data_IF_631804452888
#
_entry.id   IF_631804452888
#
_cell.length_a   1.000
_cell.length_b   1.000
_cell.length_c   1.000
_cell.angle_alpha   90.00
_cell.angle_beta   90.00
_cell.angle_gamma   90.00
#
_symmetry.space_group_name_H-M   'P 1'
#
loop_
_entity.id
_entity.type
_entity.pdbx_description
1 polymer ?
#
# COMPACT_ATOMS: atom_id res chain seq x y z
N UNK A 1 6.85 -14.29 -12.11
CA UNK A 1 7.32 -13.11 -12.08
C UNK A 1 8.76 -12.44 -12.07
N UNK A 2 8.92 -11.79 -12.83
CA UNK A 2 10.41 -11.44 -12.51
C UNK A 2 10.32 -10.79 -10.97
N UNK A 3 11.23 -11.23 -10.18
CA UNK A 3 11.18 -10.74 -8.36
C UNK A 3 11.33 -9.44 -8.69
N UNK A 4 12.24 -8.56 -9.46
CA UNK A 4 12.37 -7.00 -9.47
C UNK A 4 11.26 -6.21 -9.88
N UNK A 5 10.29 -6.70 -10.42
CA UNK A 5 9.00 -6.31 -10.75
C UNK A 5 7.93 -6.30 -10.09
N UNK A 6 8.01 -7.21 -8.54
CA UNK A 6 7.37 -7.40 -7.94
C UNK A 6 6.57 -6.33 -6.98
N UNK A 7 7.42 -4.64 -7.19
CA UNK A 7 7.39 -3.92 -6.34
C UNK A 7 6.24 -2.82 -7.04
N UNK A 8 6.65 -2.88 -8.43
CA UNK A 8 5.70 -2.56 -9.10
C UNK A 8 4.06 -2.94 -9.56
N UNK A 9 4.31 -4.37 -10.42
CA UNK A 9 3.67 -5.08 -10.15
C UNK A 9 2.24 -5.13 -9.75
N UNK A 10 2.80 -5.21 -8.24
CA UNK A 10 1.90 -4.66 -6.53
C UNK A 10 1.34 -3.95 -6.92
N UNK A 11 1.58 -2.19 -7.09
CA UNK A 11 1.25 -1.31 -7.04
C UNK A 11 0.53 -1.13 -8.13
N UNK A 12 0.77 -1.93 -9.12
CA UNK A 12 0.29 -2.14 -10.58
C UNK A 12 -1.23 -2.33 -10.40
N UNK A 13 -1.31 -3.86 -9.34
CA UNK A 13 -2.38 -4.07 -8.95
C UNK A 13 -3.14 -3.98 -8.25
N UNK A 14 -2.65 -2.90 -6.82
CA UNK A 14 -3.56 -2.22 -6.10
C UNK A 14 -4.73 -1.00 -6.33
N UNK A 15 -4.12 -0.61 -8.03
CA UNK A 15 -4.65 0.72 -8.63
C UNK A 15 -5.90 -0.11 -9.45
N UNK A 16 -5.14 -1.05 -10.25
CA UNK A 16 -5.93 -1.13 -11.73
C UNK A 16 -6.58 -2.71 -11.35
N UNK A 17 -6.49 -3.88 -10.65
CA UNK A 17 -6.43 -5.11 -10.10
C UNK A 17 -5.96 -5.72 -11.06
N UNK A 18 -6.36 -7.12 -11.79
CA UNK A 18 -5.88 -7.65 -12.29
C UNK A 18 -5.77 -9.46 -11.77
N UNK A 19 -5.24 -10.32 -12.72
CA UNK A 19 -5.22 -11.65 -12.14
C UNK A 19 -3.75 -12.42 -11.47
N UNK A 20 -2.65 -11.64 -11.49
CA UNK A 20 -1.36 -11.46 -11.31
C UNK A 20 -0.79 -12.28 -10.01
N UNK A 21 -2.08 -11.64 -9.14
CA UNK A 21 -2.49 -12.19 -7.62
C UNK A 21 -3.03 -12.70 -6.81
N UNK A 22 -3.10 -13.57 -6.50
CA UNK A 22 -3.73 -14.63 -5.64
C UNK A 22 -4.72 -13.85 -4.86
N UNK A 23 -5.71 -13.79 -4.63
CA UNK A 23 -7.22 -13.49 -3.86
C UNK A 23 -6.59 -13.38 -2.35
N UNK A 24 -6.19 -12.53 -1.56
CA UNK A 24 -6.00 -12.32 -0.01
C UNK A 24 -6.32 -11.39 0.35
N UNK A 25 -5.77 -11.13 1.97
CA UNK A 25 -6.53 -10.21 2.78
C UNK A 25 -5.13 -8.90 2.52
N UNK A 26 -4.07 -8.83 1.83
CA UNK A 26 -3.31 -7.73 1.24
C UNK A 26 -3.72 -7.72 -0.58
N UNK A 27 -4.61 -8.37 -0.72
CA UNK A 27 -4.82 -8.55 -2.65
C UNK A 27 -6.17 -7.93 -2.35
N UNK A 28 -7.11 -8.18 -3.54
CA UNK A 28 -8.21 -8.16 -3.63
C UNK A 28 -9.03 -7.65 -1.89
N UNK A 29 -8.80 -8.25 -0.85
CA UNK A 29 -9.57 -7.71 0.57
C UNK A 29 -9.06 -6.35 0.94
N UNK A 30 -7.76 -6.07 0.56
CA UNK A 30 -7.05 -4.58 1.22
C UNK A 30 -7.70 -3.44 -0.05
N UNK A 31 -8.24 -3.97 -1.18
CA UNK A 31 -8.48 -3.49 -2.92
C UNK A 31 -10.36 -3.15 -2.44
N UNK A 32 -11.09 -4.25 -1.88
CA UNK A 32 -12.28 -4.18 -1.34
C UNK A 32 -12.43 -3.08 0.09
N UNK A 33 -11.44 -3.32 0.49
CA UNK A 33 -11.16 -2.53 2.01
C UNK A 33 -11.26 -0.98 1.51
N UNK A 34 -9.98 -0.61 0.88
CA UNK A 34 -9.79 0.84 0.52
C UNK A 34 -11.32 1.38 -0.31
N UNK A 35 -11.52 0.59 -1.24
CA UNK A 35 -12.92 0.68 -2.18
C UNK A 35 -13.96 1.52 -1.05
N UNK A 36 -14.41 0.68 -0.02
CA UNK A 36 -15.32 1.21 1.33
C UNK A 36 -15.25 2.03 2.02
N UNK A 37 -13.92 3.14 1.72
CA UNK A 37 -12.84 3.77 2.45
C UNK A 37 -13.05 5.25 1.54
N UNK A 38 -12.87 4.75 0.23
CA UNK A 38 -13.06 5.87 -0.61
C UNK A 38 -13.70 7.21 -0.41
N UNK A 39 -15.41 6.31 -0.34
CA UNK A 39 -16.07 7.67 -0.52
C UNK A 39 -17.59 7.01 1.02
N UNK A 40 -17.34 8.34 1.58
CA UNK A 40 -17.81 8.72 2.97
C UNK A 40 -18.58 9.55 2.87
N UNK A 41 -19.67 9.41 3.59
CA UNK A 41 -20.69 10.86 3.46
C UNK A 41 -19.31 12.38 4.21
N UNK A 42 -19.14 13.19 3.65
CA UNK A 42 -18.37 14.50 3.87
C UNK A 42 -16.60 13.80 4.04
N UNK A 43 -16.46 13.06 3.27
CA UNK A 43 -15.24 12.34 3.68
C UNK A 43 -14.62 11.66 2.04
N UNK A 44 -13.79 12.22 1.71
CA UNK A 44 -12.89 11.44 0.23
C UNK A 44 -11.45 10.65 0.97
N UNK A 45 -11.34 9.48 0.31
CA UNK A 45 -10.26 9.50 0.75
C UNK A 45 -9.76 8.60 -0.68
N UNK A 46 -8.31 9.17 -1.11
CA UNK A 46 -7.33 8.94 -2.39
C UNK A 46 -6.09 7.71 -1.90
N UNK A 47 -5.67 7.50 -2.99
CA UNK A 47 -4.55 6.62 -2.72
C UNK A 47 -3.56 6.45 -4.12
N UNK A 48 -2.91 6.66 -3.57
CA UNK A 48 -1.33 6.42 -4.64
C UNK A 48 -0.70 5.27 -3.86
N UNK A 49 -0.20 4.56 -4.79
CA UNK A 49 0.93 3.36 -4.56
C UNK A 49 1.65 3.48 -5.58
N UNK A 50 3.00 3.44 -4.85
CA UNK A 50 4.05 3.52 -6.18
C UNK A 50 5.19 2.31 -5.40
N UNK A 51 5.80 2.17 -6.49
CA UNK A 51 7.15 0.52 -6.17
C UNK A 51 8.07 1.44 -5.68
N UNK A 52 8.41 1.01 -4.63
CA UNK A 52 10.51 1.20 -4.22
C UNK A 52 10.80 0.09 -4.43
N UNK A 53 11.74 0.41 -5.33
CA UNK A 53 12.71 -0.44 -5.68
C UNK A 53 14.56 0.00 -6.01
N UNK A 54 14.92 0.63 -5.10
CA UNK A 54 16.19 1.30 -5.61
C UNK A 54 17.11 1.53 -4.14
N UNK A 55 18.12 1.24 -3.89
CA UNK A 55 19.05 1.01 -2.86
C UNK A 55 18.70 0.02 -2.07
N UNK A 56 18.35 0.18 -0.76
CA UNK A 56 18.11 -0.77 0.27
C UNK A 56 16.56 -1.34 0.27
N UNK A 57 15.86 -1.04 -0.79
CA UNK A 57 14.78 -1.10 -0.93
C UNK A 57 14.37 -2.29 -2.15
N UNK A 58 15.16 -2.81 -3.14
CA UNK A 58 15.47 -3.65 -3.85
C UNK A 58 14.80 -4.76 -3.69
N UNK A 59 14.08 -5.15 -4.16
CA UNK A 59 13.35 -6.65 -4.57
C UNK A 59 14.50 -7.60 -4.47
N UNK A 60 14.32 -8.80 -3.18
CA UNK A 60 15.50 -9.94 -3.13
C UNK A 60 14.94 -11.24 -2.84
N UNK A 61 15.00 -11.93 -3.39
CA UNK A 61 14.47 -13.24 -4.01
C UNK A 61 15.20 -14.75 -3.60
N UNK A 62 14.84 -15.99 -3.05
CA UNK A 62 15.27 -16.63 -2.65
C UNK A 62 14.56 -18.17 -3.96
N UNK A 63 15.30 -18.55 -4.27
CA UNK A 63 14.58 -19.45 -5.41
C UNK A 63 14.05 -21.23 -4.42
N UNK A 64 13.03 -21.10 -4.34
CA UNK A 64 12.62 -22.70 -4.15
C UNK A 64 12.64 -23.84 -4.51
N UNK A 65 12.51 -24.57 -4.12
CA UNK A 65 13.21 -26.32 -4.68
C UNK A 65 12.40 -26.48 -5.77
N UNK A 66 10.89 -25.64 -6.17
CA UNK A 66 9.80 -26.52 -6.97
C UNK A 66 9.61 -25.64 -8.48
N UNK A 67 11.19 -24.51 -8.10
CA UNK A 67 11.26 -23.56 -9.09
C UNK A 67 10.82 -22.15 -9.18
N UNK A 68 10.23 -22.25 -8.28
CA UNK A 68 9.30 -20.59 -8.10
C UNK A 68 10.99 -19.74 -7.00
N UNK A 69 10.02 -18.55 -6.32
CA UNK A 69 10.90 -17.31 -5.84
C UNK A 69 9.71 -17.29 -4.56
N UNK A 70 10.39 -17.21 -3.13
CA UNK A 70 10.32 -16.40 -2.01
C UNK A 70 10.81 -14.95 -1.87
N UNK A 71 10.03 -13.95 -2.20
CA UNK A 71 10.37 -12.21 -2.87
C UNK A 71 9.98 -11.73 -1.48
N UNK A 72 10.91 -10.69 -1.14
CA UNK A 72 10.88 -9.60 -0.13
C UNK A 72 11.00 -8.47 -0.88
N UNK A 73 10.01 -7.47 -1.05
CA UNK A 73 9.51 -6.75 -1.65
C UNK A 73 9.42 -5.16 -0.53
N UNK A 74 9.64 -4.02 -1.30
CA UNK A 74 8.80 -2.71 -0.54
C UNK A 74 7.96 -2.00 -1.83
N UNK A 75 6.90 -1.53 -1.06
CA UNK A 75 6.17 -0.19 -1.18
C UNK A 75 6.02 0.73 -0.51
N UNK A 76 5.92 2.54 -1.08
CA UNK A 76 5.21 3.23 -0.46
C UNK A 76 3.96 3.33 -1.36
N UNK A 77 2.72 3.72 -0.12
CA UNK A 77 1.43 4.26 -0.38
C UNK A 77 1.52 5.58 0.53
N UNK A 78 0.31 6.40 -0.14
CA UNK A 78 -0.19 7.65 0.11
C UNK A 78 -1.86 7.88 0.72
N UNK A 79 -2.37 8.01 1.49
CA UNK A 79 -3.64 7.86 1.59
C UNK A 79 -3.87 9.98 1.89
N UNK A 80 -4.65 10.10 1.25
CA UNK A 80 -5.03 11.72 1.07
C UNK A 80 -6.47 11.48 1.52
N UNK A 81 -7.21 11.86 2.91
CA UNK A 81 -8.05 12.62 3.24
C UNK A 81 -8.53 13.25 3.31
N UNK A 82 -9.94 13.84 2.55
CA UNK A 82 -10.32 15.34 2.22
C UNK A 82 -11.67 15.56 2.70
N UNK A 83 -11.77 16.04 3.25
CA UNK A 83 -13.38 16.49 4.01
C UNK A 83 -14.12 17.56 3.26
N UNK A 84 -15.49 17.09 2.75
CA UNK A 84 -15.97 18.36 2.37
C UNK A 84 -16.31 19.69 3.41
N UNK A 85 -16.90 20.83 2.27
CA UNK A 85 -17.08 22.02 2.83
C UNK A 85 -17.72 21.76 4.06
N UNK A 86 -17.50 22.33 5.29
CA UNK A 86 -18.01 22.73 6.76
C UNK A 86 -17.85 20.71 7.73
N UNK A 87 -17.08 20.02 7.01
CA UNK A 87 -16.38 18.91 7.96
C UNK A 87 -15.52 18.77 8.08
N UNK A 88 -15.23 18.03 8.72
CA UNK A 88 -13.69 17.75 9.42
C UNK A 88 -13.20 16.35 9.17
N UNK A 89 -11.56 16.17 8.92
CA UNK A 89 -10.95 14.84 8.99
C UNK A 89 -11.00 14.65 10.31
N UNK A 90 -11.31 13.47 10.43
CA UNK A 90 -11.54 12.66 12.20
C UNK A 90 -10.05 13.02 12.47
N UNK A 91 -10.56 13.21 13.52
CA UNK A 91 -9.11 13.64 14.93
C UNK A 91 -7.97 12.03 14.76
N UNK A 92 -6.73 12.40 14.15
CA UNK A 92 -5.94 11.22 14.12
C UNK A 92 -5.15 10.83 15.75
N UNK A 93 -4.69 10.00 15.36
CA UNK A 93 -4.23 9.46 16.94
C UNK A 93 -2.98 10.22 17.14
N UNK A 94 -2.50 10.03 18.51
CA UNK A 94 -1.26 10.65 18.95
C UNK A 94 -0.16 9.74 17.70
N UNK A 95 0.43 9.21 17.31
CA UNK A 95 1.42 8.46 16.43
C UNK A 95 1.14 9.43 15.10
N UNK A 96 0.60 8.94 14.37
CA UNK A 96 0.08 9.90 13.44
C UNK A 96 0.29 11.82 13.56
N UNK A 97 -0.57 12.35 14.57
CA UNK A 97 0.12 13.83 15.12
C UNK A 97 1.25 13.96 15.22
N UNK A 98 2.27 13.43 16.27
CA UNK A 98 3.57 13.20 15.91
C UNK A 98 4.46 12.87 14.66
N UNK A 99 3.84 12.75 13.89
CA UNK A 99 4.18 12.58 12.36
C UNK A 99 3.74 13.70 11.68
N UNK A 100 2.59 14.56 12.09
CA UNK A 100 1.75 15.14 11.19
C UNK A 100 2.85 16.39 11.31
N UNK A 101 3.32 17.29 9.87
CA UNK A 101 3.42 18.35 9.87
C UNK A 101 1.98 19.49 9.41
N UNK A 102 2.35 20.86 9.82
CA UNK A 102 1.19 21.92 9.57
C UNK A 102 0.12 21.29 10.39
N UNK A 103 -1.06 22.32 10.09
CA UNK A 103 -2.35 22.24 10.15
C UNK A 103 -3.35 20.98 9.89
N UNK A 104 -3.68 20.28 9.92
CA UNK A 104 -4.78 19.58 9.85
C UNK A 104 -6.47 20.58 9.49
N UNK A 105 -6.45 20.95 8.29
CA UNK A 105 -7.71 21.87 8.11
C UNK A 105 -8.67 21.08 7.34
N UNK A 106 -8.20 21.06 5.93
CA UNK A 106 -8.96 19.83 5.18
C UNK A 106 -8.91 18.76 4.67
N UNK A 107 -7.59 18.72 4.49
CA UNK A 107 -6.68 17.53 4.14
C UNK A 107 -5.88 17.44 5.63
N UNK A 108 -5.85 15.27 5.41
CA UNK A 108 -3.93 14.68 5.83
C UNK A 108 -3.79 14.12 5.09
N UNK A 109 -2.80 13.83 3.97
CA UNK A 109 -1.96 13.43 3.45
C UNK A 109 -1.47 12.20 4.42
N UNK A 110 -1.31 11.11 4.86
CA UNK A 110 -0.15 10.17 4.96
C UNK A 110 0.49 9.43 4.35
N UNK A 111 2.04 8.83 4.55
CA UNK A 111 2.95 8.19 3.93
C UNK A 111 3.24 6.82 4.93
N UNK A 112 3.14 6.15 4.00
CA UNK A 112 2.92 4.86 4.38
C UNK A 112 4.52 3.83 3.55
N UNK A 113 5.27 3.23 4.08
CA UNK A 113 6.22 2.43 3.78
C UNK A 113 5.85 0.85 4.04
N UNK A 114 5.92 -0.17 2.91
CA UNK A 114 5.33 -1.80 3.30
C UNK A 114 6.52 -2.22 2.91
N UNK A 115 7.05 -3.30 3.87
CA UNK A 115 7.27 -4.34 3.52
C UNK A 115 6.83 -5.50 2.90
N UNK A 116 6.99 -6.78 2.36
CA UNK A 116 6.05 -7.42 2.07
C UNK A 116 6.60 -8.84 1.70
N UNK A 117 6.55 -9.97 1.83
CA UNK A 117 7.07 -11.05 1.26
C UNK A 117 6.15 -12.10 0.72
N UNK A 118 6.38 -12.17 -0.64
CA UNK A 118 5.24 -12.86 -1.35
C UNK A 118 5.77 -13.90 -1.95
N UNK A 119 5.28 -15.55 -2.52
CA UNK A 119 5.40 -16.66 -3.17
C UNK A 119 5.01 -16.15 -4.59
N UNK A 120 5.90 -16.51 -5.14
CA UNK A 120 5.72 -16.43 -6.96
C UNK A 120 6.32 -17.65 -7.42
N UNK A 121 4.83 -18.83 -7.48
CA UNK A 121 4.90 -19.83 -8.37
C UNK A 121 5.71 -20.43 -9.67
N UNK A 122 6.60 -21.56 -9.72
CA UNK A 122 6.68 -21.26 -10.72
C UNK A 122 5.76 -21.20 -12.51
N UNK A 123 4.38 -21.71 -12.12
CA UNK A 123 3.15 -21.30 -12.08
C UNK A 123 1.99 -21.31 -12.11
N UNK A 124 1.02 -20.11 -12.12
CA UNK A 124 0.56 -19.34 -11.63
C UNK A 124 0.09 -18.47 -10.92
N UNK A 125 -0.72 -17.69 -10.39
CA UNK A 125 -0.47 -16.01 -10.02
C UNK A 125 0.18 -16.25 -8.52
N UNK A 126 1.19 -14.60 -7.94
CA UNK A 126 1.36 -14.67 -7.02
C UNK A 126 1.11 -14.42 -5.55
N UNK A 127 1.48 -15.39 -4.33
CA UNK A 127 0.80 -14.87 -2.86
C UNK A 127 1.23 -14.02 -2.47
N UNK A 128 0.78 -13.14 -1.77
CA UNK A 128 1.42 -12.45 -0.65
C UNK A 128 1.23 -13.15 0.73
N UNK A 129 2.55 -13.76 1.33
CA UNK A 129 2.10 -14.53 2.82
C UNK A 129 2.11 -13.43 3.31
N UNK A 130 2.15 -12.32 3.71
CA UNK A 130 3.05 -11.15 4.74
C UNK A 130 3.03 -9.86 4.60
N UNK A 131 2.29 -8.91 5.05
CA UNK A 131 2.94 -7.48 4.75
C UNK A 131 2.65 -6.93 6.08
N UNK A 132 3.97 -6.01 6.33
CA UNK A 132 3.72 -4.96 7.91
C UNK A 132 3.82 -3.86 6.92
N UNK A 133 3.31 -2.42 7.31
CA UNK A 133 3.31 -1.15 6.71
C UNK A 133 3.74 -0.50 8.49
N UNK A 134 4.30 0.63 8.25
CA UNK A 134 4.94 1.86 9.31
C UNK A 134 4.32 3.44 8.51
N UNK A 135 3.66 3.77 9.48
CA UNK A 135 3.62 5.72 8.77
C UNK A 135 4.81 6.26 8.56
N UNK A 136 5.16 6.56 8.10
CA UNK A 136 6.59 7.38 7.74
C UNK A 136 6.80 8.60 8.16
N UNK A 137 5.46 9.69 7.42
CA UNK A 137 5.27 10.91 7.47
C UNK A 137 3.82 11.53 7.36
N UNK A 138 3.41 12.79 7.82
CA UNK A 138 1.91 12.95 7.40
C UNK A 138 1.85 14.55 6.96
N UNK A 139 0.88 14.89 6.42
CA UNK A 139 0.90 16.57 6.16
C UNK A 139 -0.92 16.99 6.78
N UNK A 140 -0.79 17.87 7.00
CA UNK A 140 -2.08 18.69 7.12
C UNK A 140 -2.08 19.82 5.80
N UNK A 141 -3.09 20.38 5.71
CA UNK A 141 -3.44 20.92 4.68
C UNK A 141 -4.96 21.72 4.72
#
# INVERSE_FOLDING_TARGET
MPPGELSKDFATYLKEGGTAFAQGPHTSGWRAQREKKSSRPGLATQYIDEPLTNGDYAPLALRTKDGGALVFFTTRHFEKQTAAAGASVPAPNKDVLALTDGEIRQSLTMEFVSNGVALDPADGPVEILGRIQGLTSAQGE
#
